data_IF_662896077512
#
_entry.id   IF_662896077512
#
_cell.length_a   1.000
_cell.length_b   1.000
_cell.length_c   1.000
_cell.angle_alpha   90.00
_cell.angle_beta   90.00
_cell.angle_gamma   90.00
#
_symmetry.space_group_name_H-M   'P 1'
#
loop_
_entity.id
_entity.type
_entity.pdbx_description
1 polymer ?
#
# COMPACT_ATOMS: atom_id res chain seq x y z
N UNK A 1 -6.26 12.61 -24.95
CA UNK A 1 -5.46 13.80 -24.17
C UNK A 1 -5.40 15.14 -24.76
N UNK A 2 -6.12 15.88 -24.16
CA UNK A 2 -6.92 17.05 -24.83
C UNK A 2 -5.81 18.10 -24.14
N UNK A 3 -4.87 19.19 -25.29
CA UNK A 3 -3.97 19.87 -24.79
C UNK A 3 -4.47 21.42 -24.70
N UNK A 4 -4.93 21.72 -23.17
CA UNK A 4 -5.44 23.49 -23.29
C UNK A 4 -4.57 24.09 -22.09
N UNK A 5 -3.70 24.91 -22.53
CA UNK A 5 -2.90 25.98 -22.20
C UNK A 5 -1.57 25.32 -21.21
N UNK A 6 -1.41 24.12 -21.67
CA UNK A 6 0.30 23.36 -21.47
C UNK A 6 0.24 22.71 -20.64
N UNK A 7 -0.91 22.94 -19.90
CA UNK A 7 -1.22 21.64 -18.72
C UNK A 7 -1.51 20.16 -19.27
N UNK A 8 -1.24 18.95 -19.03
CA UNK A 8 -1.72 17.67 -19.72
C UNK A 8 -2.75 17.27 -18.53
N UNK A 9 -4.13 17.82 -18.56
CA UNK A 9 -4.63 17.20 -18.04
C UNK A 9 -4.94 15.26 -18.55
N UNK A 10 -4.86 14.85 -17.32
CA UNK A 10 -4.76 12.86 -17.28
C UNK A 10 -7.01 13.07 -17.89
N UNK A 11 -6.81 12.27 -19.01
CA UNK A 11 -8.64 12.01 -18.55
C UNK A 11 -9.22 10.77 -17.60
N UNK A 12 -8.13 10.08 -17.12
CA UNK A 12 -8.63 9.52 -16.14
C UNK A 12 -9.44 9.80 -14.54
N UNK A 13 -10.09 8.95 -14.28
CA UNK A 13 -10.94 9.55 -13.03
C UNK A 13 -9.78 8.98 -12.18
N UNK A 14 -9.61 9.65 -10.66
CA UNK A 14 -9.08 9.11 -9.73
C UNK A 14 -9.45 7.93 -9.19
N UNK A 15 -10.27 6.80 -9.52
CA UNK A 15 -10.74 5.41 -9.19
C UNK A 15 -9.55 4.77 -10.53
N UNK A 16 -9.37 5.23 -11.72
CA UNK A 16 -8.74 5.11 -12.50
C UNK A 16 -7.30 4.99 -12.41
N UNK A 17 -6.67 6.45 -12.13
CA UNK A 17 -5.54 6.16 -11.31
C UNK A 17 -5.08 5.43 -10.32
N UNK A 18 -5.92 5.32 -9.03
CA UNK A 18 -5.30 4.42 -8.21
C UNK A 18 -5.66 3.02 -8.77
N UNK A 19 -6.28 2.25 -9.49
CA UNK A 19 -6.25 0.74 -10.40
C UNK A 19 -5.15 1.00 -10.85
N UNK A 20 -4.95 1.93 -11.71
CA UNK A 20 -3.13 2.29 -12.78
C UNK A 20 -1.91 1.91 -11.70
N UNK A 21 -2.04 2.38 -10.64
CA UNK A 21 -1.33 2.59 -9.46
C UNK A 21 -0.55 1.33 -9.11
N UNK A 22 -1.79 0.87 -8.78
CA UNK A 22 -1.98 -0.77 -8.19
C UNK A 22 -0.66 -1.62 -9.24
N UNK A 23 -1.30 -1.58 -10.67
CA UNK A 23 -0.71 -2.17 -12.02
C UNK A 23 0.39 -1.44 -12.09
N UNK A 24 0.66 -0.65 -12.17
CA UNK A 24 1.86 -0.25 -12.26
C UNK A 24 3.04 -0.58 -10.82
N UNK A 25 2.87 -0.96 -10.09
CA UNK A 25 3.43 -0.92 -8.66
C UNK A 25 3.91 -2.81 -8.98
N UNK A 26 3.11 -4.01 -9.14
CA UNK A 26 3.16 -5.36 -10.05
C UNK A 26 4.18 -5.21 -10.96
N UNK A 27 4.19 -4.17 -11.79
CA UNK A 27 4.63 -4.13 -13.42
C UNK A 27 6.09 -3.55 -13.39
N UNK A 28 6.61 -3.29 -12.10
CA UNK A 28 7.49 -2.46 -11.86
C UNK A 28 9.01 -4.08 -11.41
N UNK A 29 9.89 -3.50 -12.07
CA UNK A 29 11.15 -5.10 -12.44
C UNK A 29 12.23 -4.06 -12.26
N UNK A 30 13.66 -4.76 -11.75
CA UNK A 30 12.91 -5.89 -10.60
C UNK A 30 12.75 -5.74 -9.43
N UNK A 31 11.83 -6.00 -8.48
CA UNK A 31 11.56 -5.84 -7.02
C UNK A 31 12.37 -6.55 -6.40
N UNK A 32 12.93 -6.63 -5.38
CA UNK A 32 13.82 -7.95 -4.37
C UNK A 32 12.60 -8.16 -3.63
N UNK A 33 12.14 -9.98 -3.85
CA UNK A 33 11.71 -10.36 -2.96
C UNK A 33 10.02 -10.46 -3.11
N UNK A 34 9.64 -9.30 -3.93
CA UNK A 34 7.94 -9.44 -3.90
C UNK A 34 7.81 -10.14 -5.83
N UNK A 35 6.27 -9.99 -5.53
CA UNK A 35 5.90 -10.49 -7.12
C UNK A 35 6.11 -9.40 -8.11
N UNK A 36 6.83 -9.54 -9.06
CA UNK A 36 6.66 -8.71 -10.03
C UNK A 36 6.20 -9.13 -11.78
N UNK A 37 6.72 -8.53 -12.70
CA UNK A 37 6.58 -9.34 -13.98
C UNK A 37 7.28 -10.32 -14.17
N UNK A 38 8.46 -11.03 -13.66
CA UNK A 38 9.82 -11.89 -13.74
C UNK A 38 9.87 -12.64 -12.80
N UNK A 39 9.16 -13.06 -11.66
CA UNK A 39 9.30 -13.64 -10.35
C UNK A 39 7.99 -13.64 -9.86
N UNK A 40 7.56 -14.64 -9.11
CA UNK A 40 6.39 -15.27 -9.19
C UNK A 40 6.23 -16.70 -7.95
N UNK A 41 5.23 -16.98 -7.06
CA UNK A 41 5.37 -17.81 -6.45
C UNK A 41 4.30 -19.02 -6.64
N UNK A 42 4.29 -19.97 -6.68
CA UNK A 42 3.14 -21.25 -7.02
C UNK A 42 2.10 -20.98 -7.03
N UNK A 43 1.37 -20.36 -5.74
CA UNK A 43 0.53 -19.50 -5.33
C UNK A 43 0.08 -18.66 -5.23
N UNK A 44 0.85 -17.51 -6.11
CA UNK A 44 0.92 -15.99 -5.80
C UNK A 44 1.59 -15.74 -7.05
N UNK A 45 0.96 -14.88 -8.41
CA UNK A 45 1.52 -15.02 -9.10
C UNK A 45 1.37 -13.33 -9.97
N UNK A 46 1.86 -13.11 -10.67
CA UNK A 46 1.65 -11.30 -11.81
C UNK A 46 0.03 -11.27 -11.46
N UNK A 47 -0.43 -12.38 -12.26
CA UNK A 47 -1.70 -12.35 -12.76
C UNK A 47 -2.86 -12.13 -11.90
N UNK A 48 -2.45 -13.06 -10.85
CA UNK A 48 -3.57 -12.90 -9.49
C UNK A 48 -3.52 -11.15 -8.95
N UNK A 49 -2.58 -10.31 -9.41
CA UNK A 49 -2.39 -9.16 -8.43
C UNK A 49 -3.43 -8.52 -9.55
N UNK A 50 -2.97 -8.50 -11.11
CA UNK A 50 -3.55 -7.76 -12.14
C UNK A 50 -5.27 -7.57 -11.85
N UNK A 51 -5.85 -9.30 -11.86
CA UNK A 51 -7.05 -9.85 -11.39
C UNK A 51 -7.57 -8.64 -9.78
N UNK A 52 -6.58 -8.85 -9.03
CA UNK A 52 -6.84 -7.94 -7.82
C UNK A 52 -6.72 -6.59 -7.72
N UNK A 53 -6.13 -5.98 -8.65
CA UNK A 53 -6.40 -4.24 -9.18
C UNK A 53 -7.42 -4.33 -9.85
N UNK A 54 -8.04 -4.86 -10.84
CA UNK A 54 -9.38 -4.92 -11.37
C UNK A 54 -10.72 -4.63 -10.27
N UNK A 55 -10.09 -6.11 -9.58
CA UNK A 55 -11.49 -6.13 -8.66
C UNK A 55 -11.67 -5.31 -7.37
N UNK A 56 -10.39 -4.40 -6.79
CA UNK A 56 -10.50 -3.73 -5.75
C UNK A 56 -11.19 -2.28 -6.78
N UNK A 57 -11.16 -2.15 -7.85
CA UNK A 57 -11.87 -1.06 -8.43
C UNK A 57 -13.30 0.14 -7.98
N UNK A 58 -13.88 -0.85 -7.61
CA UNK A 58 -15.35 -0.79 -6.95
C UNK A 58 -15.07 -0.23 -5.88
N UNK A 59 -14.13 -0.29 -5.25
CA UNK A 59 -13.81 -0.04 -3.60
C UNK A 59 -12.94 1.44 -3.84
N UNK A 60 -12.15 1.63 -4.74
CA UNK A 60 -11.81 2.80 -5.25
C UNK A 60 -12.31 3.49 -6.10
N UNK A 61 -13.66 3.63 -6.59
CA UNK A 61 -14.61 4.55 -7.00
C UNK A 61 -15.42 5.27 -6.18
N UNK A 62 -15.86 3.92 -4.93
CA UNK A 62 -17.26 4.44 -3.71
C UNK A 62 -15.97 5.36 -3.09
N UNK A 63 -14.76 5.56 -2.76
CA UNK A 63 -14.00 6.38 -2.07
C UNK A 63 -13.82 7.10 -3.39
N UNK A 64 -13.40 7.24 -4.20
CA UNK A 64 -13.65 8.69 -5.14
C UNK A 64 -15.03 9.22 -5.15
N UNK A 65 -16.03 8.71 -4.70
CA UNK A 65 -17.36 9.57 -4.99
C UNK A 65 -17.39 10.10 -3.27
N UNK A 66 -16.70 9.81 -2.79
CA UNK A 66 -16.79 10.54 -1.18
C UNK A 66 -17.76 9.66 -0.02
N UNK A 67 -17.78 8.31 -0.62
CA UNK A 67 -18.29 7.21 0.73
C UNK A 67 -17.64 7.16 1.54
N UNK A 68 -17.70 6.78 2.87
CA UNK A 68 -16.32 6.58 4.16
C UNK A 68 -15.66 5.65 3.95
N UNK A 69 -14.31 6.20 4.18
CA UNK A 69 -13.20 5.14 3.94
C UNK A 69 -13.13 3.65 4.43
N UNK A 70 -13.66 3.64 5.57
CA UNK A 70 -13.63 1.74 5.73
C UNK A 70 -14.62 1.23 5.07
N UNK A 71 -15.84 1.45 4.71
CA UNK A 71 -16.46 1.01 3.53
C UNK A 71 -16.07 0.36 2.51
N UNK A 72 -15.39 2.10 1.96
CA UNK A 72 -14.82 2.05 0.62
C UNK A 72 -13.55 0.74 0.20
N UNK A 73 -13.06 0.94 1.62
CA UNK A 73 -11.72 0.14 1.63
C UNK A 73 -12.05 -1.62 1.94
N UNK A 74 -13.35 -1.86 2.61
CA UNK A 74 -13.76 -2.84 2.85
C UNK A 74 -14.39 -3.64 1.30
N UNK A 75 -14.89 -3.13 0.52
CA UNK A 75 -15.55 -3.20 -1.23
C UNK A 75 -14.34 -3.55 -1.54
N UNK A 76 -13.75 -2.63 -1.34
CA UNK A 76 -11.87 -3.14 -2.36
C UNK A 76 -11.28 -4.40 -2.16
N UNK A 77 -11.24 -4.31 -0.76
CA UNK A 77 -10.42 -5.94 -0.39
C UNK A 77 -11.48 -6.86 -1.13
N UNK A 78 -12.70 -7.37 -0.46
CA UNK A 78 -13.97 -8.16 -0.99
C UNK A 78 -13.57 -8.28 -2.44
N UNK A 79 -13.65 -7.16 -3.84
CA UNK A 79 -13.46 -7.22 -4.63
C UNK A 79 -12.09 -7.77 -5.30
N UNK A 80 -10.85 -7.43 -4.81
CA UNK A 80 -9.53 -8.18 -4.56
C UNK A 80 -9.46 -9.46 -4.58
N UNK A 81 -9.96 -9.76 -3.50
CA UNK A 81 -9.99 -11.34 -3.03
C UNK A 81 -10.62 -12.46 -4.22
N UNK A 82 -11.76 -11.53 -5.45
CA UNK A 82 -12.12 -12.71 -6.22
C UNK A 82 -11.74 -13.54 -7.41
N UNK A 83 -9.97 -13.26 -6.81
CA UNK A 83 -9.05 -14.11 -7.80
C UNK A 83 -8.31 -15.41 -6.52
N UNK A 84 -8.00 -16.03 -7.53
CA UNK A 84 -8.16 -17.71 -6.63
C UNK A 84 -6.42 -17.60 -5.47
N UNK A 85 -5.83 -16.77 -5.05
CA UNK A 85 -4.36 -16.46 -4.54
C UNK A 85 -4.77 -15.69 -2.93
N UNK A 86 -5.83 -15.69 -2.72
CA UNK A 86 -5.77 -14.53 -1.31
C UNK A 86 -5.73 -13.04 -1.60
N UNK A 87 -4.73 -13.15 -0.45
CA UNK A 87 -4.37 -11.36 -0.39
C UNK A 87 -3.25 -11.20 -1.56
N UNK A 88 -3.20 -10.20 -2.10
CA UNK A 88 -2.50 -9.43 -3.23
C UNK A 88 -2.04 -8.19 -2.76
N UNK A 89 -2.61 -7.34 -2.55
CA UNK A 89 -2.66 -5.65 -2.11
C UNK A 89 -3.06 -5.21 -1.23
N UNK A 90 -4.04 -5.64 -0.05
CA UNK A 90 -4.49 -5.39 0.77
C UNK A 90 -3.72 -3.96 1.38
N UNK A 91 -2.50 -4.04 2.14
CA UNK A 91 -1.51 -3.07 2.53
C UNK A 91 -1.68 -1.77 1.42
N UNK A 92 -1.66 -1.96 0.07
CA UNK A 92 -1.41 -0.90 -0.78
C UNK A 92 -2.82 -0.48 -0.76
N UNK A 93 -4.06 -1.24 -0.76
CA UNK A 93 -5.47 -0.78 -0.27
C UNK A 93 -5.80 0.25 0.41
N UNK A 94 -5.07 -0.45 1.89
CA UNK A 94 -4.94 0.49 2.66
C UNK A 94 -4.45 1.91 2.90
N UNK A 95 -3.29 2.31 2.25
CA UNK A 95 -2.49 3.28 1.79
C UNK A 95 -3.67 3.61 0.50
N UNK A 96 -4.21 3.02 -0.38
CA UNK A 96 -4.86 4.10 -1.49
C UNK A 96 -6.04 4.19 -1.30
N UNK A 97 -7.02 4.00 -0.37
CA UNK A 97 -8.16 4.44 -0.19
C UNK A 97 -8.54 5.77 0.45
N UNK A 98 -7.44 5.84 1.56
CA UNK A 98 -7.81 7.66 2.31
C UNK A 98 -6.91 8.20 1.06
N UNK A 99 -6.52 8.34 0.49
CA UNK A 99 -5.39 9.00 -0.98
C UNK A 99 -5.85 8.79 -1.65
N UNK A 100 -7.19 8.12 -2.09
CA UNK A 100 -8.33 8.61 -3.13
C UNK A 100 -9.67 9.41 -3.21
N UNK A 101 -9.60 9.21 -1.60
CA UNK A 101 -10.90 10.18 -0.78
C UNK A 101 -10.56 11.46 -0.93
N UNK A 102 -9.06 11.81 -0.21
CA UNK A 102 -8.34 13.16 -0.43
C UNK A 102 -8.44 14.05 -1.43
N UNK A 103 -7.78 12.87 -2.68
CA UNK A 103 -7.92 13.73 -4.11
C UNK A 103 -8.94 14.11 -5.23
N UNK A 104 -10.08 13.20 -4.56
CA UNK A 104 -11.51 13.40 -4.68
C UNK A 104 -12.03 14.58 -4.13
N UNK A 105 -11.10 14.87 -3.07
CA UNK A 105 -11.81 16.24 -2.14
C UNK A 105 -10.72 17.40 -2.03
N UNK A 106 -9.91 17.52 -3.04
CA UNK A 106 -9.24 18.48 -3.73
C UNK A 106 -8.09 18.35 -2.06
N UNK A 107 -7.50 17.41 -1.53
CA UNK A 107 -7.11 17.40 -0.37
C UNK A 107 -5.69 16.65 0.16
N UNK A 108 -5.06 16.53 -1.39
CA UNK A 108 -4.00 15.25 -1.44
C UNK A 108 -2.59 16.49 -0.85
N UNK A 109 -2.68 16.54 -0.09
CA UNK A 109 -1.15 16.41 0.51
C UNK A 109 -1.13 16.38 1.67
N UNK A 110 -0.06 16.23 2.66
CA UNK A 110 0.03 15.82 4.22
C UNK A 110 -0.78 16.45 4.80
N UNK A 111 -1.05 17.61 5.31
CA UNK A 111 -1.65 18.01 5.71
C UNK A 111 -3.30 17.89 5.65
N UNK A 112 -3.57 17.64 4.16
CA UNK A 112 -4.95 17.34 3.83
C UNK A 112 -5.40 15.37 4.06
N UNK A 113 -4.16 14.82 4.14
CA UNK A 113 -4.46 13.60 4.46
C UNK A 113 -4.50 13.04 5.65
N UNK A 114 -3.88 14.18 6.83
CA UNK A 114 -4.10 14.15 8.41
C UNK A 114 -5.65 14.70 8.82
N UNK A 115 -5.82 15.78 7.74
CA UNK A 115 -7.41 15.27 8.23
C UNK A 115 -8.25 14.53 8.01
N UNK A 116 -7.98 14.34 6.91
CA UNK A 116 -9.03 13.02 5.89
C UNK A 116 -8.73 12.02 6.68
N UNK A 117 -8.14 11.55 6.99
CA UNK A 117 -7.53 10.49 8.49
C UNK A 117 -8.46 10.21 9.82
N UNK A 118 -8.28 11.53 10.19
CA UNK A 118 -8.95 12.15 11.51
C UNK A 118 -10.09 12.60 11.57
N UNK A 119 -10.85 12.12 10.04
CA UNK A 119 -12.28 12.51 10.00
C UNK A 119 -12.95 11.17 10.46
N UNK A 120 -12.13 9.61 10.15
CA UNK A 120 -12.56 8.70 10.30
C UNK A 120 -13.07 8.20 11.51
N UNK A 121 -14.25 7.45 11.57
CA UNK A 121 -15.54 7.12 12.51
C UNK A 121 -14.93 5.34 12.95
N UNK A 122 -15.72 5.03 14.10
CA UNK A 122 -15.91 3.36 14.80
C UNK A 122 -16.59 3.12 13.51
N UNK A 123 -16.97 3.27 12.59
CA UNK A 123 -17.63 2.74 11.74
C UNK A 123 -16.83 2.66 10.33
N UNK A 124 -15.89 3.19 9.78
CA UNK A 124 -14.44 2.99 9.47
C UNK A 124 -13.89 1.95 9.69
N UNK A 125 -13.40 1.61 11.13
CA UNK A 125 -13.02 0.93 11.90
C UNK A 125 -13.52 -0.56 11.66
N UNK A 126 -14.91 -0.72 11.98
CA UNK A 126 -15.50 -1.58 12.02
C UNK A 126 -15.35 -2.33 10.57
N UNK A 127 -15.45 -1.81 9.33
CA UNK A 127 -15.31 -1.82 8.12
C UNK A 127 -13.98 -2.62 7.67
N UNK A 128 -12.79 -2.05 8.59
CA UNK A 128 -11.51 -2.07 8.20
C UNK A 128 -11.19 -3.87 9.01
N UNK A 129 -11.67 -3.93 10.32
CA UNK A 129 -12.09 -5.39 10.57
C UNK A 129 -12.50 -6.48 9.94
N UNK A 130 -13.76 -5.90 8.73
CA UNK A 130 -14.49 -6.82 8.11
C UNK A 130 -13.66 -6.95 7.39
N UNK A 131 -13.06 -6.42 6.42
CA UNK A 131 -11.80 -6.53 5.69
C UNK A 131 -11.38 -7.81 5.67
N UNK A 132 -10.65 -8.19 6.89
CA UNK A 132 -9.64 -9.29 7.48
C UNK A 132 -10.66 -10.74 7.03
N UNK A 133 -11.52 -10.74 6.79
CA UNK A 133 -12.80 -11.82 6.96
C UNK A 133 -12.47 -12.29 5.48
N UNK A 134 -12.57 -11.11 4.33
CA UNK A 134 -12.14 -11.30 3.15
C UNK A 134 -10.78 -12.28 2.71
N UNK A 135 -9.81 -11.77 3.23
CA UNK A 135 -8.31 -12.57 3.15
C UNK A 135 -7.41 -12.56 4.38
N UNK A 136 -6.49 -13.50 3.73
CA UNK A 136 -5.62 -13.83 5.24
C UNK A 136 -4.40 -13.17 4.98
N UNK A 137 -4.38 -11.88 6.06
CA UNK A 137 -3.20 -11.11 6.45
C UNK A 137 -2.55 -11.45 6.96
N UNK A 138 -0.82 -11.29 7.26
CA UNK A 138 0.02 -11.89 8.26
C UNK A 138 -0.12 -10.61 8.77
N UNK A 139 0.02 -11.04 10.24
CA UNK A 139 -0.30 -9.90 11.12
C UNK A 139 0.88 -10.53 12.85
N UNK A 140 1.31 -9.85 13.35
CA UNK A 140 2.05 -10.01 14.44
C UNK A 140 0.65 -10.24 15.68
N UNK A 141 1.44 -10.87 16.82
CA UNK A 141 0.68 -11.04 17.93
C UNK A 141 0.11 -9.47 18.41
N UNK A 142 -0.74 -9.33 18.75
CA UNK A 142 -1.01 -7.54 19.25
C UNK A 142 -0.35 -7.22 20.63
N UNK A 143 0.05 -5.92 20.60
CA UNK A 143 0.77 -5.79 21.96
C UNK A 143 0.15 -6.13 23.00
N UNK A 144 0.74 -6.19 24.01
CA UNK A 144 -0.10 -6.27 25.80
C UNK A 144 -0.92 -5.53 25.92
N UNK A 145 -2.56 -6.16 25.65
CA UNK A 145 -3.65 -5.29 26.53
C UNK A 145 -4.24 -4.91 25.56
N UNK A 146 -3.94 -5.02 23.91
CA UNK A 146 -4.63 -4.62 22.70
C UNK A 146 -5.26 -5.81 22.62
N UNK A 147 -4.81 -6.99 23.12
CA UNK A 147 -5.47 -8.55 22.46
C UNK A 147 -7.42 -8.71 21.96
N UNK A 148 -8.21 -7.59 22.90
CA UNK A 148 -9.38 -8.03 22.60
C UNK A 148 -9.79 -6.99 21.20
N UNK A 149 -8.14 -6.21 20.77
CA UNK A 149 -8.57 -5.48 19.08
C UNK A 149 -7.54 -6.18 18.20
N UNK A 150 -7.35 -7.65 18.38
CA UNK A 150 -6.40 -7.89 17.37
C UNK A 150 -7.76 -8.29 15.99
N UNK A 151 -6.97 -7.76 15.03
CA UNK A 151 -7.50 -7.76 13.78
C UNK A 151 -8.04 -9.25 13.22
N UNK A 152 -6.82 -10.21 14.00
CA UNK A 152 -8.02 -11.26 13.16
C UNK A 152 -8.81 -12.21 13.81
N UNK A 153 -9.31 -11.21 14.84
CA UNK A 153 -10.69 -11.74 14.95
C UNK A 153 -11.80 -10.93 14.37
N UNK A 154 -11.57 -10.13 13.41
CA UNK A 154 -12.78 -9.71 12.61
C UNK A 154 -13.65 -8.62 12.87
N UNK A 155 -15.15 -8.99 12.42
CA UNK A 155 -15.99 -8.72 13.32
C UNK A 155 -16.19 -8.50 14.72
N UNK A 156 -15.85 -10.11 15.23
CA UNK A 156 -15.71 -9.95 16.78
C UNK A 156 -15.28 -8.76 18.01
N UNK A 157 -14.68 -8.04 17.20
CA UNK A 157 -13.52 -7.12 17.72
C UNK A 157 -14.61 -5.39 17.63
N UNK A 158 -15.70 -5.67 16.93
CA UNK A 158 -16.21 -4.39 16.21
C UNK A 158 -16.89 -4.10 17.83
N UNK A 159 -17.78 -4.57 18.64
CA UNK A 159 -18.08 -4.60 19.71
C UNK A 159 -17.66 -3.82 20.99
N UNK A 160 -16.02 -4.18 20.83
CA UNK A 160 -14.93 -3.53 21.73
C UNK A 160 -14.52 -2.01 21.03
N UNK A 161 -14.36 -2.09 19.86
CA UNK A 161 -14.08 -1.01 19.43
C UNK A 161 -15.16 0.10 19.62
N UNK A 162 -16.40 -0.38 19.15
CA UNK A 162 -18.11 0.75 19.65
C UNK A 162 -18.25 0.82 20.92
N UNK A 163 -17.83 0.24 21.82
CA UNK A 163 -17.84 0.24 23.24
C UNK A 163 -16.44 1.36 23.94
N UNK A 164 -15.34 1.35 22.90
CA UNK A 164 -14.23 2.34 23.61
C UNK A 164 -13.86 3.54 22.68
N UNK A 165 -15.13 3.68 21.62
CA UNK A 165 -15.38 4.69 20.68
C UNK A 165 -13.89 5.09 20.03
N UNK A 166 -13.51 3.99 19.14
CA UNK A 166 -11.97 4.16 18.41
C UNK A 166 -12.14 4.03 17.03
N UNK A 167 -12.30 5.18 16.27
CA UNK A 167 -11.61 5.34 15.07
C UNK A 167 -10.84 4.51 14.30
N UNK A 168 -11.45 4.57 12.92
CA UNK A 168 -9.86 3.49 12.46
C UNK A 168 -8.52 4.73 12.68
N UNK A 169 -8.35 5.45 12.87
CA UNK A 169 -6.69 6.55 12.84
C UNK A 169 -6.76 6.15 13.67
N UNK A 170 -7.43 5.83 15.07
CA UNK A 170 -6.91 5.74 16.65
C UNK A 170 -6.50 4.03 16.58
N UNK A 171 -6.71 3.14 15.89
CA UNK A 171 -6.54 1.56 15.57
C UNK A 171 -5.22 1.93 14.79
N UNK A 172 -4.68 2.93 13.55
CA UNK A 172 -3.75 2.65 13.25
C UNK A 172 -2.41 3.64 14.73
N UNK A 173 -3.30 4.49 15.02
CA UNK A 173 -1.78 4.65 15.99
C UNK A 173 -1.55 4.08 16.96
N UNK A 174 -2.36 2.90 17.32
CA UNK A 174 -1.89 2.69 18.20
C UNK A 174 -0.78 0.96 17.75
N UNK A 175 -0.65 0.93 16.15
CA UNK A 175 0.25 0.40 15.39
C UNK A 175 1.08 0.91 15.07
N UNK A 176 1.29 2.01 15.33
CA UNK A 176 2.34 3.18 14.09
C UNK A 176 3.76 2.95 14.40
N UNK A 177 3.83 2.37 15.77
CA UNK A 177 5.17 1.56 15.99
C UNK A 177 5.83 0.74 15.65
N UNK A 178 5.01 -0.02 14.95
CA UNK A 178 5.64 -1.70 14.25
C UNK A 178 4.88 -2.09 13.25
N UNK A 179 4.17 -1.10 12.60
CA UNK A 179 3.36 -1.40 11.64
C UNK A 179 3.89 -0.30 10.25
N UNK A 180 4.33 -0.06 9.42
CA UNK A 180 4.73 0.80 8.68
C UNK A 180 3.59 1.19 7.20
N UNK A 181 2.85 1.09 7.34
CA UNK A 181 1.55 1.41 6.89
C UNK A 181 0.28 2.23 8.00
N UNK A 182 0.70 1.78 9.00
CA UNK A 182 -0.06 2.41 10.29
C UNK A 182 0.52 3.58 10.17
N UNK A 183 2.27 3.60 10.37
CA UNK A 183 2.45 4.84 10.24
C UNK A 183 2.68 5.77 9.61
N UNK A 184 2.23 5.71 8.28
CA UNK A 184 1.94 6.45 7.16
C UNK A 184 0.55 7.27 7.66
N UNK A 185 -0.38 6.20 8.30
CA UNK A 185 -1.55 7.34 9.13
C UNK A 185 -1.01 8.15 9.67
N UNK A 186 -0.13 7.98 10.57
CA UNK A 186 -0.07 9.13 11.58
C UNK A 186 1.06 10.14 11.28
N UNK A 187 1.63 10.06 10.29
CA UNK A 187 2.62 10.56 9.73
C UNK A 187 2.47 11.88 8.58
N UNK A 188 1.09 11.53 7.97
CA UNK A 188 -0.09 12.17 7.28
C UNK A 188 0.43 11.83 5.84
N UNK A 189 1.25 10.44 5.79
CA UNK A 189 1.88 9.74 4.05
C UNK A 189 2.77 10.65 3.73
N UNK A 190 4.07 10.84 4.72
CA UNK A 190 5.28 11.62 3.96
C UNK A 190 5.89 10.62 3.12
N UNK A 191 6.30 9.78 3.69
CA UNK A 191 7.26 8.34 2.28
C UNK A 191 6.15 8.53 0.92
N UNK A 192 5.10 8.53 1.33
CA UNK A 192 4.22 8.44 -0.02
C UNK A 192 4.04 9.60 -0.73
N UNK A 193 4.26 10.25 -0.01
CA UNK A 193 4.52 11.66 -0.92
C UNK A 193 6.08 12.05 -1.39
N UNK A 194 6.88 11.73 -0.59
CA UNK A 194 8.32 11.66 -1.02
C UNK A 194 8.67 10.80 -2.49
N UNK A 195 8.08 9.49 -2.17
CA UNK A 195 7.95 8.61 -3.33
C UNK A 195 7.18 8.94 -4.87
N UNK A 196 6.58 10.06 -4.77
CA UNK A 196 5.83 10.14 -5.72
C UNK A 196 6.33 11.82 -5.73
N UNK A 197 7.63 12.23 -5.40
CA UNK A 197 8.15 13.36 -6.18
C UNK A 197 9.73 13.09 -6.94
N UNK A 198 10.10 11.86 -6.17
CA UNK A 198 10.74 10.64 -6.67
C UNK A 198 10.81 10.10 -8.54
N UNK A 199 9.58 9.73 -8.04
CA UNK A 199 8.73 9.21 -9.44
C UNK A 199 8.93 10.08 -10.40
N UNK A 200 7.96 11.47 -10.26
CA UNK A 200 7.87 12.43 -10.71
C UNK A 200 9.14 13.21 -11.54
N UNK A 201 10.08 13.02 -10.83
CA UNK A 201 11.37 13.61 -11.32
C UNK A 201 12.46 12.47 -11.79
N UNK A 202 11.92 11.13 -11.65
CA UNK A 202 12.46 10.33 -12.47
C UNK A 202 12.10 10.28 -14.33
N UNK A 203 12.89 10.24 -14.93
CA UNK A 203 13.11 9.66 -16.23
C UNK A 203 13.30 8.50 -16.71
N UNK A 204 12.73 7.87 -17.79
CA UNK A 204 11.91 6.58 -18.40
C UNK A 204 10.96 6.26 -18.45
N UNK A 205 11.09 4.44 -18.62
CA UNK A 205 9.36 3.94 -18.33
C UNK A 205 9.22 3.94 -16.13
N UNK A 206 7.82 4.00 -16.43
CA UNK A 206 7.57 4.20 -15.03
C UNK A 206 8.02 3.32 -14.51
N UNK A 207 7.60 1.85 -14.94
CA UNK A 207 7.85 0.27 -14.07
C UNK A 207 9.43 0.35 -13.51
N UNK A 208 10.06 1.01 -14.37
CA UNK A 208 11.70 1.32 -13.68
C UNK A 208 12.39 1.66 -13.03
N UNK A 209 11.41 3.11 -12.78
CA UNK A 209 11.06 4.16 -11.81
C UNK A 209 10.79 3.39 -10.46
N UNK A 210 9.25 3.09 -11.05
CA UNK A 210 9.12 2.37 -9.61
C UNK A 210 9.86 1.63 -8.82
N UNK A 211 10.72 0.92 -9.54
CA UNK A 211 11.54 -0.18 -9.28
C UNK A 211 12.86 0.39 -8.53
N UNK A 212 13.63 1.54 -8.71
CA UNK A 212 14.23 2.40 -8.22
C UNK A 212 13.80 2.90 -6.71
N UNK A 213 12.42 3.53 -6.84
CA UNK A 213 11.94 4.45 -5.85
C UNK A 213 11.68 3.01 -4.60
N UNK A 214 11.84 2.19 -4.94
CA UNK A 214 10.86 0.91 -4.11
C UNK A 214 12.63 0.71 -3.58
N UNK A 215 13.59 0.51 -4.30
CA UNK A 215 15.18 0.23 -3.62
C UNK A 215 15.35 1.40 -2.65
N UNK A 216 15.25 2.49 -3.27
CA UNK A 216 14.92 3.54 -2.19
C UNK A 216 14.41 3.61 -0.93
N UNK A 217 13.10 3.50 -0.87
CA UNK A 217 12.32 3.14 0.57
C UNK A 217 12.71 1.85 1.19
N UNK A 218 12.97 0.96 0.66
CA UNK A 218 13.72 -0.24 1.03
C UNK A 218 15.07 -0.08 1.80
N UNK A 219 15.47 0.72 1.35
CA UNK A 219 17.34 0.94 1.36
C UNK A 219 17.16 1.94 2.96
N UNK A 220 16.08 2.85 2.97
CA UNK A 220 15.58 4.10 3.53
C UNK A 220 15.38 3.26 5.42
N UNK A 221 14.38 2.44 5.09
CA UNK A 221 14.08 1.87 6.64
C UNK A 221 13.57 0.60 6.75
N UNK A 222 13.77 -0.29 7.54
CA UNK A 222 13.32 -1.51 7.64
C UNK A 222 11.85 -2.33 7.39
N UNK A 223 11.93 -3.08 6.56
CA UNK A 223 10.47 -3.52 6.27
C UNK A 223 9.45 -3.99 7.11
N UNK A 224 8.65 -3.56 7.42
CA UNK A 224 7.87 -3.90 8.41
C UNK A 224 7.05 -5.14 8.24
N UNK A 225 6.71 -5.30 7.33
CA UNK A 225 6.24 -7.14 6.80
C UNK A 225 7.21 -8.23 6.77
N UNK A 226 8.40 -7.97 6.48
CA UNK A 226 9.40 -8.40 6.90
C UNK A 226 10.04 -8.70 8.08
N UNK A 227 9.52 -7.94 8.99
CA UNK A 227 9.71 -8.54 10.78
C UNK A 227 8.47 -9.01 11.07
N UNK A 228 7.35 -8.90 10.79
CA UNK A 228 5.92 -9.62 10.94
C UNK A 228 6.01 -11.41 10.22
N UNK A 229 7.15 -11.29 9.01
CA UNK A 229 6.37 -12.93 8.49
C UNK A 229 8.11 -13.33 9.14
N UNK A 230 9.05 -13.02 9.34
CA UNK A 230 10.33 -13.36 9.18
C UNK A 230 10.71 -13.01 10.94
N UNK A 231 12.10 -11.18 10.47
CA UNK A 231 12.22 -11.20 12.19
C UNK A 231 12.99 -9.76 11.43
N UNK A 232 13.19 -9.07 12.77
CA UNK A 232 14.13 -7.70 12.55
C UNK A 232 15.04 -7.51 11.86
N UNK A 233 16.19 -8.56 11.71
CA UNK A 233 17.43 -9.00 11.44
C UNK A 233 17.52 -9.53 9.97
N UNK A 234 16.78 -10.35 9.30
CA UNK A 234 16.75 -10.06 8.24
C UNK A 234 15.98 -8.71 7.69
N UNK A 235 14.81 -7.61 8.44
CA UNK A 235 14.47 -6.91 7.58
C UNK A 235 16.04 -5.79 7.66
N UNK A 236 16.73 -5.65 8.51
CA UNK A 236 17.91 -4.92 8.72
C UNK A 236 18.55 -5.18 7.39
N UNK A 237 19.21 -6.94 7.20
CA UNK A 237 19.86 -7.27 6.38
C UNK A 237 19.24 -6.94 5.14
N UNK A 238 17.94 -6.83 4.51
CA UNK A 238 17.46 -6.68 3.92
C UNK A 238 17.78 -4.89 3.64
N UNK A 239 17.63 -4.43 4.32
CA UNK A 239 17.63 -2.87 4.02
C UNK A 239 18.88 -2.66 3.68
N UNK A 240 19.88 -3.26 4.23
CA UNK A 240 21.53 -2.79 4.21
C UNK A 240 21.84 -3.59 2.31
N UNK A 241 21.21 -4.24 1.96
CA UNK A 241 21.21 -5.02 0.67
C UNK A 241 20.93 -4.13 -0.28
N UNK A 242 19.75 -3.45 -0.32
CA UNK A 242 18.52 -2.88 -1.10
C UNK A 242 19.89 -1.12 -0.79
N UNK A 243 20.22 -1.24 0.01
CA UNK A 243 21.57 -0.05 -0.32
C UNK A 243 23.01 0.03 -0.74
N UNK A 244 23.17 -1.37 -0.76
CA UNK A 244 24.27 -2.29 -1.55
C UNK A 244 23.94 -2.05 -3.13
N UNK A 245 22.77 -2.39 -3.31
CA UNK A 245 22.40 -2.34 -4.77
C UNK A 245 22.35 -0.55 -5.24
N UNK A 246 21.59 0.69 -4.38
CA UNK A 246 21.55 1.68 -4.59
C UNK A 246 23.44 2.04 -4.85
N UNK A 247 24.13 2.00 -4.34
CA UNK A 247 25.71 2.34 -4.45
C UNK A 247 26.05 1.60 -5.62
N UNK A 248 25.93 0.28 -5.99
CA UNK A 248 26.53 -0.47 -7.11
C UNK A 248 26.81 -1.15 -6.90
N UNK A 249 27.09 -2.13 -5.56
CA UNK A 249 27.83 -3.14 -5.01
C UNK A 249 26.85 -4.43 -5.18
N UNK A 250 25.83 -4.54 -5.19
CA UNK A 250 24.99 -6.04 -5.74
C UNK A 250 24.05 -5.22 -6.62
N UNK A 251 23.79 -6.46 -7.91
CA UNK A 251 22.88 -6.27 -8.95
C UNK A 251 21.37 -6.60 -8.14
N UNK A 252 20.65 -5.88 -8.39
CA UNK A 252 18.76 -6.07 -7.94
C UNK A 252 18.42 -7.21 -8.60
N UNK A 253 18.72 -7.19 -10.04
CA UNK A 253 18.10 -9.09 -10.43
C UNK A 253 18.22 -10.03 -9.58
N UNK A 254 19.90 -10.08 -9.17
CA UNK A 254 20.42 -11.57 -7.98
C UNK A 254 19.71 -11.27 -7.09
N UNK A 255 19.86 -10.19 -6.29
CA UNK A 255 19.20 -10.02 -4.90
C UNK A 255 17.66 -10.29 -5.13
N UNK A 256 17.05 -10.09 -6.26
CA UNK A 256 15.49 -10.13 -6.29
C UNK A 256 15.40 -12.04 -6.25
N UNK A 257 15.97 -12.72 -6.90
CA UNK A 257 15.93 -13.81 -7.39
C UNK A 257 16.34 -14.54 -6.11
N UNK A 258 17.30 -14.12 -5.09
CA UNK A 258 18.14 -14.95 -4.13
C UNK A 258 16.31 -14.56 -2.87
N UNK A 259 16.05 -13.16 -2.83
CA UNK A 259 14.71 -12.74 -2.21
C UNK A 259 13.98 -14.25 -1.80
N UNK A 260 13.49 -14.22 -2.82
CA UNK A 260 12.08 -14.84 -3.90
C UNK A 260 12.96 -16.65 -3.33
N UNK A 261 13.38 -17.16 -3.58
CA UNK A 261 14.66 -18.36 -3.29
C UNK A 261 14.14 -18.69 -1.59
N UNK A 262 14.10 -17.23 -0.58
CA UNK A 262 14.45 -16.96 0.80
C UNK A 262 13.04 -17.12 0.90
N UNK A 263 12.00 -17.01 0.22
CA UNK A 263 10.34 -16.41 0.92
C UNK A 263 10.42 -14.98 1.73
N UNK A 264 11.38 -14.38 0.87
CA UNK A 264 11.42 -12.50 1.52
C UNK A 264 10.79 -12.01 0.97
N UNK A 265 9.77 -11.17 1.51
CA UNK A 265 8.87 -10.30 0.67
C UNK A 265 8.90 -8.57 1.48
N UNK A 266 9.41 -7.67 0.88
CA UNK A 266 9.38 -6.35 1.34
C UNK A 266 7.81 -5.60 0.96
N UNK A 267 6.95 -6.27 1.80
CA UNK A 267 5.27 -5.94 1.13
C UNK A 267 4.85 -4.47 1.96
N UNK A 268 5.30 -3.86 3.09
CA UNK A 268 5.77 -2.23 3.15
C UNK A 268 5.66 -1.58 2.26
N UNK A 269 7.05 -2.04 1.99
CA UNK A 269 7.43 -1.21 0.90
C UNK A 269 6.90 -0.80 -0.55
N UNK A 270 6.57 -2.07 -0.75
CA UNK A 270 5.61 -2.33 -1.85
C UNK A 270 4.32 -1.11 -2.09
N UNK A 271 3.62 -1.14 -0.75
CA UNK A 271 2.70 -0.59 -0.61
C UNK A 271 2.40 0.60 -0.70
N UNK A 272 3.75 1.36 -0.49
CA UNK A 272 4.23 2.67 -0.16
C UNK A 272 4.16 3.21 -1.84
N UNK A 273 4.76 2.52 -2.78
CA UNK A 273 5.31 2.83 -3.76
C UNK A 273 4.19 2.89 -4.53
N UNK A 274 2.57 1.93 -4.30
CA UNK A 274 1.78 1.79 -4.81
C UNK A 274 0.67 3.50 -4.58
N UNK A 275 1.22 3.44 -3.22
CA UNK A 275 0.75 5.14 -3.03
C UNK A 275 1.35 6.12 -3.37
N UNK A 276 2.90 6.23 -3.70
CA UNK A 276 3.70 6.92 -4.13
C UNK A 276 3.00 7.17 -5.90
N UNK A 277 3.01 5.94 -6.15
CA UNK A 277 2.49 6.09 -8.05
C UNK A 277 1.19 6.97 -8.22
N UNK A 278 0.33 6.50 -7.24
CA UNK A 278 -0.97 7.19 -7.23
C UNK A 278 -0.94 8.53 -6.80
N UNK A 279 -0.30 9.24 -5.96
CA UNK A 279 -0.25 10.22 -5.70
C UNK A 279 0.74 11.36 -7.03
N UNK A 280 2.05 11.15 -7.69
CA UNK A 280 2.58 11.26 -8.80
C UNK A 280 1.74 11.06 -9.81
N UNK A 281 0.74 9.68 -10.17
CA UNK A 281 -0.29 10.06 -11.66
C UNK A 281 -1.48 11.00 -11.54
N UNK A 282 -1.90 11.59 -10.09
CA UNK A 282 -2.51 12.82 -9.55
C UNK A 282 -2.06 14.23 -9.90
N UNK A 283 -0.57 13.89 -9.50
CA UNK A 283 0.15 15.27 -9.96
C UNK A 283 0.70 15.42 -11.50
N UNK A 284 0.20 14.71 -12.55
CA UNK A 284 0.56 14.47 -13.80
C UNK A 284 1.14 13.54 -13.98
N UNK A 285 1.56 12.68 -13.75
CA UNK A 285 2.79 11.40 -14.14
C UNK A 285 2.46 10.84 -15.23
N UNK A 286 2.75 10.98 -16.71
CA UNK A 286 2.46 10.56 -18.07
C UNK A 286 3.19 8.92 -18.38
N UNK A 287 2.02 8.34 -18.63
CA UNK A 287 2.32 6.66 -19.17
C UNK A 287 2.27 6.52 -20.41
#
# INVERSE_FOLDING_TARGET
MVRIGGVTVTERSVGQNAQLALLLEVSGTPKPGNVDREREYDDLRFEHFMAGAVGARPGLDRAAAGDPIGPAFETAVEGMAGQSAGNTQFGALLILTPLVAAASGGRLSPSGMDAVVRETTVEDAAAFYRAFEHVDVAVDDPPDGLEPLDVRRGSNAIPVLRARDLTLFDVMAESADVDGVAAEWVSGFERVFEASERLLDGSGPVADRASDVFLELLAAEPDTFIVTRQDRETAEEVQRRAQAVLDGDEDATKLAEEFVERDINPGTTADLVAGGLFVALERGLEV
#
